data_IF_515568194348
#
_entry.id   IF_515568194348
#
_cell.length_a   1.000
_cell.length_b   1.000
_cell.length_c   1.000
_cell.angle_alpha   90.00
_cell.angle_beta   90.00
_cell.angle_gamma   90.00
#
_symmetry.space_group_name_H-M   'P 1'
#
loop_
_entity.id
_entity.type
_entity.pdbx_description
1 polymer ?
#
# COMPACT_ATOMS: atom_id res chain seq x y z
N UNK A 1 1.41 -9.45 -5.47
CA UNK A 1 1.64 -9.14 -6.50
C UNK A 1 3.16 -8.29 -6.97
N UNK A 2 3.89 -7.77 -5.89
CA UNK A 2 5.32 -7.56 -5.93
C UNK A 2 6.13 -8.33 -6.33
N UNK A 3 6.27 -9.40 -6.10
CA UNK A 3 7.52 -10.61 -6.28
C UNK A 3 7.09 -10.81 -7.82
N UNK A 4 5.81 -10.77 -8.64
CA UNK A 4 5.46 -11.39 -9.71
C UNK A 4 5.86 -10.54 -10.80
N UNK A 5 6.21 -10.95 -11.90
CA UNK A 5 6.52 -10.36 -12.97
C UNK A 5 5.03 -10.21 -13.70
N UNK A 6 4.07 -11.44 -13.84
CA UNK A 6 2.66 -11.33 -14.34
C UNK A 6 1.27 -11.95 -13.37
N UNK A 7 0.89 -10.74 -12.32
CA UNK A 7 0.14 -10.48 -11.73
C UNK A 7 -1.26 -11.42 -11.61
N UNK A 8 -1.31 -12.82 -11.28
CA UNK A 8 -2.84 -13.08 -11.08
C UNK A 8 -3.77 -11.95 -10.40
N UNK A 9 -4.82 -12.12 -10.67
CA UNK A 9 -5.91 -10.94 -10.77
C UNK A 9 -7.22 -11.50 -10.77
N UNK A 10 -8.59 -11.01 -9.86
CA UNK A 10 -9.58 -11.29 -10.33
C UNK A 10 -10.29 -11.30 -11.59
N UNK A 11 -11.54 -11.93 -12.20
CA UNK A 11 -11.91 -11.15 -13.69
C UNK A 11 -12.73 -10.18 -13.56
N UNK A 12 -12.31 -9.54 -14.70
CA UNK A 12 -12.82 -8.15 -14.98
C UNK A 12 -11.71 -6.89 -13.93
N UNK A 13 -10.61 -7.04 -13.39
CA UNK A 13 -9.58 -6.80 -12.89
C UNK A 13 -8.45 -5.99 -13.92
N UNK A 14 -7.82 -5.59 -13.81
CA UNK A 14 -6.65 -5.05 -14.71
C UNK A 14 -5.58 -5.30 -13.35
N UNK A 15 -4.00 -5.99 -13.83
CA UNK A 15 -3.41 -6.17 -13.63
C UNK A 15 -2.11 -5.00 -12.98
N UNK A 16 -2.56 -4.83 -12.12
CA UNK A 16 -1.44 -3.54 -11.36
C UNK A 16 0.30 -3.84 -11.80
N UNK A 17 0.82 -3.24 -12.39
CA UNK A 17 2.38 -3.15 -12.69
C UNK A 17 3.60 -2.52 -11.66
N UNK A 18 2.95 -1.23 -11.50
CA UNK A 18 3.79 -0.67 -10.93
C UNK A 18 4.36 -1.03 -9.59
N UNK A 19 5.63 -0.96 -9.10
CA UNK A 19 6.17 -1.98 -8.12
C UNK A 19 6.01 -1.09 -7.11
N UNK A 20 5.87 0.25 -7.14
CA UNK A 20 5.56 1.21 -6.42
C UNK A 20 4.53 1.29 -5.53
N UNK A 21 3.19 1.37 -6.70
CA UNK A 21 1.53 0.76 -6.25
C UNK A 21 2.04 -0.28 -5.44
N UNK A 22 2.19 -1.04 -6.16
CA UNK A 22 2.03 -2.89 -5.50
C UNK A 22 2.84 -2.98 -4.17
N UNK A 23 3.72 -2.19 -4.30
CA UNK A 23 4.77 -2.13 -2.63
C UNK A 23 3.63 -1.34 -1.17
N UNK A 24 3.08 -0.31 -1.99
CA UNK A 24 2.31 0.44 -0.83
C UNK A 24 1.50 0.01 -0.84
N UNK A 25 0.64 -1.06 -1.82
CA UNK A 25 -0.36 -1.84 -1.01
C UNK A 25 -0.40 -2.93 -0.24
N UNK A 26 1.33 -3.68 -0.53
CA UNK A 26 1.59 -5.16 0.46
C UNK A 26 1.90 -3.80 1.66
N UNK A 27 2.38 -3.15 2.14
CA UNK A 27 2.66 -2.53 3.41
C UNK A 27 1.69 -1.61 4.01
N UNK A 28 0.62 -1.25 3.40
CA UNK A 28 -1.10 -0.54 4.19
C UNK A 28 -1.87 -2.09 4.43
N UNK A 29 -1.62 -2.88 3.66
CA UNK A 29 -2.46 -4.09 4.08
C UNK A 29 -1.79 -4.83 5.43
N UNK A 30 -0.36 -4.87 5.67
CA UNK A 30 0.39 -5.04 6.88
C UNK A 30 0.03 -4.42 8.27
N UNK A 31 -0.12 -2.92 7.87
CA UNK A 31 -0.52 -1.93 8.66
C UNK A 31 -1.76 -2.01 9.29
N UNK A 32 -2.64 -2.14 8.04
CA UNK A 32 -4.03 -2.57 8.62
C UNK A 32 -4.26 -3.71 9.41
N UNK A 33 -3.63 -5.18 9.24
CA UNK A 33 -4.00 -6.22 9.82
C UNK A 33 -3.25 -5.89 11.54
N UNK A 34 -1.87 -4.81 11.73
CA UNK A 34 -1.90 -4.87 12.76
C UNK A 34 -2.83 -3.34 13.54
N UNK A 35 -3.43 -2.89 13.28
CA UNK A 35 -4.44 -2.08 13.48
C UNK A 35 -3.81 -0.67 13.19
N UNK A 36 -3.24 -0.19 12.43
CA UNK A 36 -2.43 0.80 12.47
C UNK A 36 -3.10 1.34 11.27
N UNK A 37 -2.90 2.70 10.76
CA UNK A 37 -3.42 3.76 10.07
C UNK A 37 -2.56 3.82 9.09
N UNK A 38 -3.30 3.36 8.08
CA UNK A 38 -2.68 3.83 6.56
C UNK A 38 -1.89 4.55 6.06
N UNK A 39 -0.68 4.46 5.54
CA UNK A 39 -0.05 5.51 5.29
C UNK A 39 -0.48 5.85 3.73
N UNK A 40 -0.28 7.78 3.74
CA UNK A 40 -0.97 8.05 2.58
C UNK A 40 0.02 9.00 1.55
N UNK A 41 0.21 9.40 0.52
CA UNK A 41 0.97 10.18 -0.14
C UNK A 41 0.67 11.93 0.27
N UNK A 42 0.24 11.70 1.00
CA UNK A 42 -0.07 13.45 1.52
C UNK A 42 0.72 13.66 2.55
N UNK A 43 1.67 12.68 2.97
CA UNK A 43 3.08 13.51 3.90
C UNK A 43 2.48 13.88 5.60
N UNK A 44 1.06 14.29 5.51
CA UNK A 44 0.88 14.59 6.83
C UNK A 44 0.76 13.54 7.89
N UNK A 45 1.30 12.24 7.72
CA UNK A 45 1.58 11.25 9.12
C UNK A 45 2.47 11.33 9.56
N UNK A 46 3.47 12.35 9.00
CA UNK A 46 5.00 12.50 9.64
C UNK A 46 4.45 13.98 10.42
N UNK A 47 3.87 14.87 10.25
CA UNK A 47 3.58 15.76 11.45
C UNK A 47 2.29 15.56 12.30
N UNK A 48 1.86 14.49 12.51
CA UNK A 48 0.82 14.20 13.72
C UNK A 48 1.38 14.26 14.95
N UNK A 49 3.06 13.69 14.78
CA UNK A 49 3.99 12.99 15.97
C UNK A 49 4.36 14.51 16.39
N UNK A 50 4.78 15.47 15.51
CA UNK A 50 5.46 17.12 16.06
C UNK A 50 4.32 17.64 16.26
N UNK A 51 2.81 17.75 16.71
CA UNK A 51 2.10 18.70 16.86
C UNK A 51 0.89 17.73 18.23
N UNK A 52 1.51 16.57 18.87
CA UNK A 52 1.28 15.73 19.76
C UNK A 52 1.79 16.47 20.97
#
# INVERSE_FOLDING_TARGET
SFYYKSPMVAKELYPEHDLFIQHTKLKNTLRYLMGEDLITHLGLEYYDDLFA
#
